data_IF_788170604348
#
_entry.id   IF_788170604348
#
_cell.length_a   1.000
_cell.length_b   1.000
_cell.length_c   1.000
_cell.angle_alpha   90.00
_cell.angle_beta   90.00
_cell.angle_gamma   90.00
#
_symmetry.space_group_name_H-M   'P 1'
#
loop_
_entity.id
_entity.type
_entity.pdbx_description
1 polymer ?
#
# COMPACT_ATOMS: atom_id res chain seq x y z
N UNK A 1 -0.90 -20.78 12.90
CA UNK A 1 -1.49 -19.32 11.94
C UNK A 1 -1.27 -18.79 10.77
N UNK A 2 -1.59 -18.37 9.50
CA UNK A 2 -0.90 -18.29 8.23
C UNK A 2 -0.32 -17.09 8.40
N UNK A 3 0.81 -17.00 7.70
CA UNK A 3 1.79 -15.58 8.13
C UNK A 3 0.96 -14.35 7.28
N UNK A 4 0.10 -13.40 7.91
CA UNK A 4 -0.38 -12.36 7.15
C UNK A 4 0.24 -11.25 6.56
N UNK A 5 0.67 -10.64 6.07
CA UNK A 5 0.78 -9.57 5.51
C UNK A 5 0.34 -8.36 5.31
N UNK A 6 1.02 -7.56 5.54
CA UNK A 6 0.69 -5.89 5.56
C UNK A 6 1.00 -5.02 4.50
N UNK A 7 0.18 -4.72 3.68
CA UNK A 7 0.71 -3.77 2.80
C UNK A 7 0.04 -2.43 2.68
N UNK A 8 1.12 -1.67 3.11
CA UNK A 8 0.83 -0.16 3.65
C UNK A 8 1.16 0.72 2.22
N UNK A 9 0.17 1.39 1.23
CA UNK A 9 0.54 2.76 0.43
C UNK A 9 0.17 3.82 1.12
N UNK A 10 1.07 4.88 0.54
CA UNK A 10 0.57 6.28 0.55
C UNK A 10 1.29 6.76 -0.53
N UNK A 11 -0.12 7.89 -0.71
CA UNK A 11 0.06 8.73 -1.81
C UNK A 11 -0.24 9.95 -1.88
N UNK A 12 0.44 10.82 -3.37
CA UNK A 12 0.13 11.98 -3.57
C UNK A 12 -0.62 12.35 -5.16
N UNK A 13 -1.63 13.22 -5.06
CA UNK A 13 -1.76 13.03 -6.84
C UNK A 13 -0.69 14.15 -7.12
N UNK A 14 -0.57 13.32 -8.92
CA UNK A 14 1.02 13.94 -9.65
C UNK A 14 -0.19 15.56 -10.31
N UNK A 15 0.86 16.26 -10.91
CA UNK A 15 -0.32 16.95 -12.11
C UNK A 15 -0.88 16.83 -12.80
N UNK A 16 -0.37 15.38 -13.40
CA UNK A 16 -1.26 14.90 -14.69
C UNK A 16 -2.96 14.32 -14.20
N UNK A 17 -2.62 14.00 -12.62
CA UNK A 17 -4.06 14.00 -12.25
C UNK A 17 -4.85 14.83 -12.31
N UNK A 18 -4.81 15.93 -12.05
CA UNK A 18 -5.43 17.39 -12.13
C UNK A 18 -5.49 17.83 -13.40
N UNK A 19 -4.92 17.52 -14.52
CA UNK A 19 -5.35 17.78 -16.06
C UNK A 19 -5.89 16.66 -16.79
N UNK A 20 -6.13 15.85 -16.16
CA UNK A 20 -6.78 14.50 -16.83
C UNK A 20 -8.55 15.20 -16.68
N UNK A 21 -9.39 14.37 -18.18
CA UNK A 21 -10.54 14.80 -18.16
C UNK A 21 -11.49 14.15 -16.83
N UNK A 22 -12.51 13.96 -16.85
CA UNK A 22 -13.56 13.23 -16.10
C UNK A 22 -13.71 11.90 -16.85
N UNK A 23 -13.34 11.77 -18.16
CA UNK A 23 -13.94 10.46 -18.39
C UNK A 23 -12.90 9.69 -17.71
N UNK A 24 -11.79 9.43 -18.19
CA UNK A 24 -10.24 9.34 -17.69
C UNK A 24 -10.32 9.29 -16.20
N UNK A 25 -10.74 9.68 -15.36
CA UNK A 25 -10.58 9.60 -13.72
C UNK A 25 -12.06 8.58 -13.21
N UNK A 26 -13.12 9.07 -14.41
CA UNK A 26 -14.52 8.04 -13.63
C UNK A 26 -13.60 6.53 -13.84
N UNK A 27 -12.61 5.95 -15.57
CA UNK A 27 -12.68 5.03 -15.74
C UNK A 27 -11.65 4.25 -14.71
N UNK A 28 -10.28 4.94 -14.09
CA UNK A 28 -9.24 5.00 -13.33
C UNK A 28 -9.92 4.39 -11.68
N UNK A 29 -11.02 5.32 -11.63
CA UNK A 29 -11.63 4.58 -10.52
C UNK A 29 -12.26 3.67 -10.64
N UNK A 30 -13.41 3.28 -11.49
CA UNK A 30 -14.32 2.01 -11.44
C UNK A 30 -13.33 1.16 -11.58
N UNK A 31 -12.18 0.86 -12.46
CA UNK A 31 -10.60 -0.02 -12.08
C UNK A 31 -10.91 -0.45 -10.84
N UNK A 32 -10.19 0.48 -10.51
CA UNK A 32 -9.62 0.29 -8.54
C UNK A 32 -10.71 -0.88 -8.37
N UNK A 33 -12.31 -0.13 -7.99
CA UNK A 33 -12.97 -0.69 -7.50
C UNK A 33 -13.81 -2.05 -7.55
N UNK A 34 -13.20 -2.25 -9.10
CA UNK A 34 -13.48 -3.98 -9.64
C UNK A 34 -12.17 -4.59 -8.80
N UNK A 35 -10.88 -3.60 -9.77
CA UNK A 35 -10.23 -4.69 -8.24
C UNK A 35 -10.25 -5.47 -7.25
N UNK A 36 -10.10 -4.52 -6.21
CA UNK A 36 -10.98 -4.80 -4.65
C UNK A 36 -11.81 -5.72 -4.67
N UNK A 37 -12.89 -5.59 -5.65
CA UNK A 37 -13.45 -7.00 -5.36
C UNK A 37 -12.92 -8.05 -5.44
N UNK A 38 -12.47 -7.94 -7.09
CA UNK A 38 -11.57 -9.83 -7.33
C UNK A 38 -10.39 -9.84 -6.36
N UNK A 39 -9.65 -8.91 -5.40
CA UNK A 39 -8.95 -8.96 -4.38
C UNK A 39 -9.46 -9.50 -3.35
N UNK A 40 -10.64 -9.27 -2.64
CA UNK A 40 -11.34 -9.80 -1.55
C UNK A 40 -11.63 -11.06 -2.12
N UNK A 41 -12.25 -11.43 -3.34
CA UNK A 41 -12.50 -12.67 -3.67
C UNK A 41 -10.96 -13.89 -3.30
N UNK A 42 -10.04 -13.61 -3.04
CA UNK A 42 -8.50 -13.89 -3.08
C UNK A 42 -8.22 -14.14 -1.74
N UNK A 43 -8.59 -13.17 -0.48
CA UNK A 43 -8.42 -13.14 0.69
C UNK A 43 -7.46 -11.60 0.86
N UNK A 44 -7.21 -11.20 0.24
CA UNK A 44 -6.28 -9.55 -0.10
C UNK A 44 -7.86 -8.66 0.13
N UNK A 45 -7.65 -7.99 1.46
CA UNK A 45 -9.08 -7.06 2.04
C UNK A 45 -8.50 -5.73 2.56
N UNK A 46 -8.69 -4.44 2.23
CA UNK A 46 -8.47 -3.08 3.07
C UNK A 46 -8.61 -3.18 4.39
N UNK A 47 -7.81 -2.86 5.44
CA UNK A 47 -8.28 -2.62 6.91
C UNK A 47 -8.97 -1.31 7.15
N UNK A 48 -8.40 -0.28 5.74
CA UNK A 48 -9.40 1.71 6.10
C UNK A 48 -8.14 2.24 4.83
N UNK A 49 -8.81 3.65 4.49
CA UNK A 49 -8.22 4.51 3.96
C UNK A 49 -8.42 5.56 4.50
N UNK A 50 -7.18 6.50 4.28
CA UNK A 50 -7.21 7.86 5.00
C UNK A 50 -6.40 8.84 4.48
N UNK A 51 -6.87 10.43 4.85
CA UNK A 51 -5.93 11.10 4.82
C UNK A 51 -4.58 11.83 5.72
N UNK A 52 -3.72 11.60 5.26
CA UNK A 52 -1.94 12.15 6.56
C UNK A 52 -3.00 13.04 7.16
N UNK A 53 -2.53 13.05 8.64
CA UNK A 53 -2.44 13.80 9.84
C UNK A 53 -1.00 14.52 9.78
N UNK A 54 -0.87 15.60 10.61
CA UNK A 54 0.79 15.96 10.57
C UNK A 54 1.25 15.29 12.07
N UNK A 55 2.28 14.66 11.64
CA UNK A 55 2.73 14.17 13.12
C UNK A 55 4.40 14.45 12.99
N UNK A 56 5.07 14.15 14.10
CA UNK A 56 6.15 14.20 14.15
C UNK A 56 7.23 13.00 13.70
N UNK A 57 7.84 13.62 12.50
CA UNK A 57 8.10 12.72 11.31
C UNK A 57 7.24 12.61 10.28
N UNK A 58 5.94 13.41 9.89
CA UNK A 58 5.21 12.66 9.41
C UNK A 58 5.84 12.44 7.89
N UNK A 59 4.94 11.46 6.83
CA UNK A 59 5.74 11.55 5.73
C UNK A 59 4.98 12.50 4.80
N UNK A 60 5.65 12.94 3.66
CA UNK A 60 5.13 14.18 2.86
C UNK A 60 3.72 13.67 1.90
N UNK A 61 3.31 12.36 2.09
CA UNK A 61 2.27 11.67 1.14
C UNK A 61 0.91 12.68 1.30
N UNK A 62 -0.07 13.11 1.24
CA UNK A 62 -1.57 13.08 1.11
C UNK A 62 -2.46 11.91 1.50
N UNK A 63 -2.30 10.63 1.43
CA UNK A 63 -3.41 10.08 1.61
C UNK A 63 -2.74 8.35 1.55
N UNK A 64 -3.28 7.28 2.54
CA UNK A 64 -2.62 6.63 2.67
C UNK A 64 -3.66 5.52 2.70
N UNK A 65 -3.78 3.82 2.96
CA UNK A 65 -4.44 2.59 2.40
C UNK A 65 -3.32 1.74 3.18
N UNK A 66 -4.32 1.03 4.13
CA UNK A 66 -3.85 -0.39 4.80
C UNK A 66 -4.15 -2.01 4.12
N UNK A 67 -3.65 -2.68 3.65
CA UNK A 67 -4.33 -3.80 3.45
C UNK A 67 -3.43 -4.95 3.76
N UNK A 68 -4.61 -5.57 4.24
CA UNK A 68 -4.40 -7.37 4.74
C UNK A 68 -4.08 -8.53 3.69
N UNK A 69 -2.90 -8.88 3.52
CA UNK A 69 -3.04 -10.49 2.24
C UNK A 69 -2.78 -11.26 2.93
N UNK A 70 -3.21 -12.60 2.37
CA UNK A 70 -3.09 -13.74 3.47
C UNK A 70 -1.67 -14.46 3.26
N UNK A 71 -0.97 -13.69 2.26
CA UNK A 71 0.77 -14.54 2.21
C UNK A 71 1.49 -13.42 0.94
N UNK A 72 2.89 -13.36 1.25
CA UNK A 72 3.80 -12.35 0.32
C UNK A 72 3.06 -12.94 -1.47
N UNK A 73 2.88 -13.92 -1.28
CA UNK A 73 2.58 -14.07 -3.37
C UNK A 73 1.39 -13.53 -3.57
N UNK A 74 0.82 -13.04 -2.98
CA UNK A 74 -0.63 -12.56 -3.17
C UNK A 74 -0.17 -10.73 -3.03
N UNK A 75 0.30 -10.30 -1.55
CA UNK A 75 0.68 -8.45 -2.17
C UNK A 75 1.82 -8.52 -2.74
N UNK A 76 2.11 -9.51 -3.78
CA UNK A 76 2.70 -9.02 -4.90
C UNK A 76 2.18 -8.43 -6.06
N UNK A 77 1.41 -9.78 -5.77
CA UNK A 77 0.33 -9.59 -7.04
C UNK A 77 -0.62 -8.33 -6.85
N UNK A 78 -1.49 -8.18 -5.99
CA UNK A 78 -1.97 -6.50 -5.67
C UNK A 78 -0.96 -5.56 -6.16
N UNK A 79 0.21 -5.44 -5.36
CA UNK A 79 1.31 -4.38 -6.10
C UNK A 79 1.37 -4.68 -7.46
N UNK A 80 1.77 -5.54 -7.89
CA UNK A 80 1.79 -5.87 -9.31
C UNK A 80 0.53 -5.43 -10.63
N UNK A 81 -0.65 -5.21 -9.62
CA UNK A 81 -1.74 -5.39 -10.07
C UNK A 81 -1.96 -3.56 -9.93
N UNK A 82 -1.90 -2.99 -9.02
CA UNK A 82 -1.59 -1.49 -8.85
C UNK A 82 -0.89 -0.69 -10.18
N UNK A 83 0.75 -1.31 -9.86
CA UNK A 83 0.99 -1.22 -11.29
C UNK A 83 0.85 -1.43 -12.39
N UNK A 84 -0.05 -2.14 -13.00
CA UNK A 84 -0.31 -2.30 -14.31
C UNK A 84 -1.62 -1.37 -14.57
N UNK A 85 -2.30 -0.97 -13.20
CA UNK A 85 -3.46 -0.52 -13.78
C UNK A 85 -3.46 1.61 -13.67
N UNK A 86 -2.20 2.22 -14.16
CA UNK A 86 -1.90 3.15 -14.61
C UNK A 86 -1.85 3.91 -13.34
N UNK A 87 -2.56 3.78 -12.52
CA UNK A 87 -2.61 4.47 -11.22
C UNK A 87 -1.31 5.58 -10.83
N UNK A 88 0.33 4.87 -10.96
CA UNK A 88 1.43 5.72 -10.97
C UNK A 88 1.74 7.00 -11.92
N UNK A 89 0.96 6.73 -13.13
CA UNK A 89 0.89 7.67 -14.11
C UNK A 89 0.07 9.10 -13.15
N UNK A 90 -0.87 8.95 -12.44
CA UNK A 90 -1.19 9.96 -11.71
C UNK A 90 -1.24 10.44 -10.18
N UNK A 91 -0.60 9.63 -9.98
CA UNK A 91 -0.22 9.21 -8.15
C UNK A 91 1.29 9.18 -8.06
N UNK A 92 1.97 9.82 -6.80
CA UNK A 92 3.40 9.73 -6.93
C UNK A 92 2.90 8.63 -5.99
N UNK A 93 3.63 7.01 -5.51
CA UNK A 93 2.56 6.25 -4.46
C UNK A 93 4.19 5.64 -3.82
N UNK A 94 4.37 5.52 -2.18
CA UNK A 94 5.78 4.42 -1.94
C UNK A 94 4.15 3.16 -1.16
N UNK A 95 5.28 2.24 -0.91
CA UNK A 95 4.83 0.60 -0.68
C UNK A 95 5.79 0.25 0.84
N UNK A 96 4.79 -0.05 1.26
CA UNK A 96 5.81 -0.91 2.87
C UNK A 96 4.28 -2.64 2.56
N UNK A 97 5.95 -3.06 2.41
CA UNK A 97 5.00 -4.46 2.44
C UNK A 97 5.93 -5.50 3.38
N UNK A 98 5.09 -5.93 4.12
CA UNK A 98 5.79 -6.64 5.37
C UNK A 98 5.01 -7.99 6.24
N UNK A 99 5.51 -8.97 6.71
CA UNK A 99 5.06 -9.82 6.88
C UNK A 99 4.51 -9.54 8.56
N UNK A 100 3.05 -9.52 9.91
CA UNK A 100 2.65 -9.32 10.60
C UNK A 100 3.72 -10.30 11.30
N UNK A 101 4.15 -9.66 12.51
CA UNK A 101 5.13 -10.49 13.92
C UNK A 101 4.58 -9.99 15.31
N UNK A 102 4.50 -10.05 15.72
CA UNK A 102 4.70 -9.65 17.66
C UNK A 102 5.72 -8.51 17.42
N UNK A 103 5.68 -7.80 18.14
CA UNK A 103 6.37 -6.39 18.89
C UNK A 103 7.66 -7.16 19.59
N UNK A 104 7.86 -8.24 19.88
CA UNK A 104 8.95 -9.21 20.52
C UNK A 104 9.79 -9.55 19.47
N UNK A 105 9.20 -10.49 18.77
CA UNK A 105 10.26 -10.98 17.95
C UNK A 105 10.90 -9.51 16.58
N UNK A 106 10.12 -8.82 16.30
CA UNK A 106 10.58 -7.57 15.86
C UNK A 106 11.67 -6.93 16.47
N UNK A 107 11.38 -6.66 18.01
CA UNK A 107 12.48 -6.42 18.87
C UNK A 107 13.83 -6.88 19.37
N UNK A 108 14.00 -8.68 19.18
CA UNK A 108 14.53 -9.18 19.14
C UNK A 108 15.68 -9.23 18.19
N UNK A 109 14.84 -8.92 16.52
CA UNK A 109 15.75 -8.69 15.45
C UNK A 109 16.63 -7.04 15.45
N UNK A 110 15.89 -6.24 16.55
CA UNK A 110 16.95 -5.28 16.72
C UNK A 110 17.74 -5.17 17.56
N UNK A 111 17.53 -5.93 18.57
CA UNK A 111 18.87 -6.28 19.25
C UNK A 111 19.77 -7.04 18.88
N UNK A 112 19.32 -7.99 17.69
CA UNK A 112 20.58 -8.79 17.01
C UNK A 112 21.17 -8.06 15.82
N UNK A 113 20.81 -6.83 15.95
CA UNK A 113 21.82 -5.75 15.12
C UNK A 113 23.00 -5.62 15.61
N UNK A 114 24.46 -6.72 15.29
CA UNK A 114 25.45 -6.31 15.49
C UNK A 114 26.09 -5.80 14.93
N UNK A 115 26.46 -4.35 14.92
CA UNK A 115 27.47 -3.65 14.33
C UNK A 115 27.86 -3.74 12.55
N UNK A 116 26.52 -3.19 11.92
CA UNK A 116 26.07 -2.56 10.73
C UNK A 116 26.08 -0.73 10.37
N UNK A 117 27.06 -0.66 11.94
CA UNK A 117 27.61 1.01 11.69
C UNK A 117 29.05 0.87 10.91
N UNK A 118 28.96 1.13 9.41
CA UNK A 118 30.31 1.97 8.51
C UNK A 118 29.40 2.53 8.01
#
# INVERSE_FOLDING_TARGET
MANMHIVVETWTPKPAFYAADEETLTNLFAGIQEAMKQLAEIGVVTLGWGRVEPAPLSTSYEWFAVWQAPSRELADGFLSGVESSGWYDYFEQTNLVGELRSGEAVMAEHLALEGEAK
#
